data_IF_740581521048
#
_entry.id   IF_740581521048
#
_cell.length_a   1.000
_cell.length_b   1.000
_cell.length_c   1.000
_cell.angle_alpha   90.00
_cell.angle_beta   90.00
_cell.angle_gamma   90.00
#
_symmetry.space_group_name_H-M   'P 1'
#
loop_
_entity.id
_entity.type
_entity.pdbx_description
1 polymer ?
#
# COMPACT_ATOMS: atom_id res chain seq x y z
N UNK A 1 -13.81 10.22 -3.61
CA UNK A 1 -13.45 9.07 -4.34
C UNK A 1 -11.90 9.08 -3.99
N UNK A 2 -11.22 7.77 -3.83
CA UNK A 2 -9.99 7.59 -3.72
C UNK A 2 -9.28 7.49 -5.16
N UNK A 3 -8.77 8.08 -5.73
CA UNK A 3 -7.82 7.76 -6.87
C UNK A 3 -6.55 7.57 -6.48
N UNK A 4 -5.50 6.53 -7.16
CA UNK A 4 -4.26 6.31 -6.43
C UNK A 4 -3.60 6.21 -8.33
N UNK A 5 -4.04 6.68 -9.26
CA UNK A 5 -3.46 6.74 -10.66
C UNK A 5 -3.73 7.87 -10.93
N UNK A 6 -2.62 8.58 -11.60
CA UNK A 6 -3.22 9.84 -12.25
C UNK A 6 -2.35 9.60 -13.92
N UNK A 7 -4.26 9.03 -15.09
CA UNK A 7 -3.56 8.23 -16.19
C UNK A 7 -3.71 9.50 -17.15
N UNK A 8 -3.02 9.72 -18.06
CA UNK A 8 -3.11 11.00 -19.31
C UNK A 8 -3.28 9.87 -20.42
N UNK A 9 -4.19 10.91 -21.20
CA UNK A 9 -3.58 10.55 -23.16
C UNK A 9 -2.28 10.74 -23.40
N UNK A 10 -1.57 9.37 -23.79
CA UNK A 10 -0.28 9.21 -24.36
C UNK A 10 -0.07 10.03 -25.18
N UNK A 11 -0.71 10.54 -26.64
CA UNK A 11 -0.37 11.37 -27.63
C UNK A 11 0.01 12.90 -27.07
N UNK A 12 -1.56 13.25 -26.27
CA UNK A 12 -1.09 14.57 -25.89
C UNK A 12 -0.16 14.66 -24.75
N UNK A 13 -0.22 13.76 -23.77
CA UNK A 13 1.11 14.07 -22.94
C UNK A 13 2.65 14.14 -23.67
N UNK A 14 2.73 13.07 -24.60
CA UNK A 14 3.81 13.57 -25.69
C UNK A 14 3.97 14.27 -26.38
N UNK A 15 2.94 15.07 -26.79
CA UNK A 15 3.06 16.30 -27.30
C UNK A 15 3.59 17.96 -26.73
N UNK A 16 3.55 17.72 -25.23
CA UNK A 16 3.94 18.79 -24.35
C UNK A 16 5.26 18.97 -24.43
N UNK A 17 5.94 19.78 -24.34
CA UNK A 17 7.00 20.53 -24.00
C UNK A 17 7.83 19.80 -23.04
N UNK A 18 9.27 19.23 -22.93
CA UNK A 18 9.61 18.77 -21.70
C UNK A 18 9.80 18.89 -20.63
N UNK A 19 9.81 20.52 -20.63
CA UNK A 19 9.50 21.42 -18.94
C UNK A 19 8.43 20.81 -18.22
N UNK A 20 7.74 20.72 -19.65
CA UNK A 20 5.97 20.50 -18.86
C UNK A 20 5.74 18.96 -18.05
N UNK A 21 6.30 17.88 -19.00
CA UNK A 21 6.15 16.30 -18.45
C UNK A 21 7.10 16.54 -17.36
N UNK A 22 8.58 17.51 -17.14
CA UNK A 22 8.74 17.54 -16.21
C UNK A 22 8.36 17.82 -14.70
N UNK A 23 7.61 18.97 -14.81
CA UNK A 23 6.42 19.41 -14.17
C UNK A 23 5.20 18.65 -13.53
N UNK A 24 4.84 17.88 -14.80
CA UNK A 24 3.92 16.92 -14.40
C UNK A 24 4.45 15.73 -13.83
N UNK A 25 5.28 15.12 -13.70
CA UNK A 25 6.10 13.91 -13.23
C UNK A 25 6.61 14.61 -11.81
N UNK A 26 6.98 15.62 -11.74
CA UNK A 26 7.52 15.88 -10.39
C UNK A 26 6.04 16.33 -9.33
N UNK A 27 4.96 16.92 -9.95
CA UNK A 27 3.51 16.73 -9.15
C UNK A 27 2.74 15.67 -8.78
N UNK A 28 3.02 14.80 -9.91
CA UNK A 28 2.59 13.24 -9.47
C UNK A 28 3.05 12.39 -8.32
N UNK A 29 4.53 12.90 -8.48
CA UNK A 29 5.36 11.92 -7.56
C UNK A 29 4.90 12.57 -6.24
N UNK A 30 4.59 14.18 -5.81
CA UNK A 30 4.60 14.60 -4.82
C UNK A 30 3.11 14.82 -4.40
N UNK A 31 1.91 14.61 -5.26
CA UNK A 31 1.04 14.16 -4.96
C UNK A 31 0.71 13.09 -4.29
N UNK A 32 1.19 11.87 -5.03
CA UNK A 32 1.13 10.36 -4.33
C UNK A 32 2.43 10.51 -3.20
N UNK A 33 2.97 10.87 -2.01
CA UNK A 33 3.60 11.27 -1.15
C UNK A 33 2.19 12.07 -0.37
N UNK A 34 1.66 13.22 -0.61
CA UNK A 34 1.01 14.30 0.32
C UNK A 34 -0.09 13.26 0.53
N UNK A 35 -0.96 11.97 -0.15
CA UNK A 35 -2.18 11.01 -0.34
C UNK A 35 -1.42 10.75 0.52
N UNK A 36 -0.57 9.75 0.81
CA UNK A 36 -0.42 8.79 1.95
C UNK A 36 -0.15 9.40 3.27
N UNK A 37 0.36 10.72 3.31
CA UNK A 37 0.10 11.33 4.66
C UNK A 37 -0.90 11.27 5.08
N UNK A 38 -1.51 12.11 4.12
CA UNK A 38 -3.20 12.53 4.11
C UNK A 38 -3.84 11.34 4.70
N UNK A 39 -3.89 10.39 4.05
CA UNK A 39 -4.41 8.76 4.71
C UNK A 39 -4.47 8.57 5.76
N UNK A 40 -2.97 8.70 6.10
CA UNK A 40 -2.84 8.52 7.86
C UNK A 40 -3.88 9.28 8.96
N UNK A 41 -3.37 10.59 8.38
CA UNK A 41 -4.34 11.56 9.68
C UNK A 41 -5.82 11.44 9.73
N UNK A 42 -6.16 11.02 8.20
CA UNK A 42 -7.81 11.09 7.76
C UNK A 42 -8.18 9.87 8.63
N UNK A 43 -7.26 8.52 8.33
CA UNK A 43 -7.79 7.73 8.30
C UNK A 43 -8.07 7.03 10.02
N UNK A 44 -6.50 7.81 10.45
CA UNK A 44 -6.55 7.35 12.19
C UNK A 44 -7.94 8.23 12.74
N UNK A 45 -8.33 9.43 12.70
CA UNK A 45 -9.52 10.12 13.07
C UNK A 45 -10.69 9.43 12.77
N UNK A 46 -11.11 8.87 11.53
CA UNK A 46 -12.21 8.61 11.13
C UNK A 46 -12.42 7.21 11.70
N UNK A 47 -11.09 6.29 12.14
CA UNK A 47 -11.24 5.12 13.14
C UNK A 47 -11.69 5.42 14.76
N UNK A 48 -10.96 6.37 15.03
CA UNK A 48 -11.45 6.79 16.21
C UNK A 48 -12.76 7.08 16.45
N UNK A 49 -13.19 8.07 15.39
CA UNK A 49 -14.80 8.27 15.13
C UNK A 49 -15.94 7.24 15.22
N UNK A 50 -15.48 5.83 14.01
CA UNK A 50 -16.33 5.27 14.15
C UNK A 50 -16.65 4.15 15.75
N UNK A 51 -15.33 3.89 16.17
CA UNK A 51 -15.52 3.25 17.54
C UNK A 51 -16.54 3.75 18.29
N UNK A 52 -16.23 4.77 18.82
CA UNK A 52 -17.44 5.72 19.21
C UNK A 52 -18.78 5.31 18.70
N UNK A 53 -19.00 5.39 17.67
CA UNK A 53 -20.27 5.24 17.03
C UNK A 53 -20.46 3.42 17.39
N UNK A 54 -19.87 2.99 18.11
CA UNK A 54 -19.97 1.42 18.57
C UNK A 54 -19.44 0.41 16.96
N UNK A 55 -18.79 0.56 16.25
CA UNK A 55 -18.37 0.13 15.04
C UNK A 55 -17.12 -0.72 15.89
N UNK A 56 -17.05 -2.09 15.67
CA UNK A 56 -16.34 -3.27 15.78
C UNK A 56 -15.10 -3.54 14.69
N UNK A 57 -14.19 -3.26 15.17
CA UNK A 57 -12.91 -3.82 14.44
C UNK A 57 -12.32 -5.28 14.63
N UNK A 58 -12.07 -5.80 13.63
CA UNK A 58 -11.61 -7.24 14.13
C UNK A 58 -10.15 -7.53 13.04
N UNK A 59 -9.30 -7.96 13.19
CA UNK A 59 -8.73 -8.78 12.55
C UNK A 59 -8.87 -10.16 11.46
N UNK A 60 -9.18 -10.04 10.47
CA UNK A 60 -8.93 -11.29 9.81
C UNK A 60 -8.39 -12.40 10.21
N UNK A 61 -8.65 -13.44 10.38
CA UNK A 61 -8.34 -14.72 10.99
C UNK A 61 -7.11 -15.49 10.01
N UNK A 62 -5.84 -15.48 10.95
CA UNK A 62 -4.69 -16.08 9.97
C UNK A 62 -5.42 -16.90 9.30
N UNK A 63 -5.97 -18.43 9.22
CA UNK A 63 -6.61 -18.96 8.38
C UNK A 63 -7.33 -19.01 7.12
N UNK A 64 -8.03 -17.93 7.09
CA UNK A 64 -8.95 -17.06 6.02
C UNK A 64 -7.67 -16.53 5.30
N UNK A 65 -6.48 -15.70 6.03
CA UNK A 65 -5.33 -15.01 5.07
C UNK A 65 -4.87 -16.39 4.19
N UNK A 66 -4.57 -17.23 5.02
CA UNK A 66 -4.02 -18.63 4.25
C UNK A 66 -4.51 -18.88 3.24
N UNK A 67 -5.68 -19.20 3.49
CA UNK A 67 -6.61 -19.47 2.34
C UNK A 67 -6.75 -18.45 0.87
N UNK A 68 -6.88 -17.26 1.61
CA UNK A 68 -6.96 -16.11 0.25
C UNK A 68 -5.02 -16.36 -0.70
N UNK A 69 -3.70 -16.53 0.13
CA UNK A 69 -3.03 -17.10 -0.45
C UNK A 69 -3.01 -18.20 -1.27
N UNK A 70 -3.41 -19.74 -1.05
CA UNK A 70 -3.68 -20.43 -2.10
C UNK A 70 -4.47 -20.09 -3.21
N UNK A 71 -5.60 -19.60 -2.82
CA UNK A 71 -6.60 -18.92 -4.01
C UNK A 71 -5.91 -18.14 -4.94
N UNK A 72 -4.84 -17.30 -4.74
CA UNK A 72 -4.00 -16.61 -5.39
C UNK A 72 -2.90 -17.12 -6.02
N UNK A 73 -2.64 -18.20 -5.59
CA UNK A 73 -1.60 -18.85 -6.17
C UNK A 73 -1.81 -19.78 -7.76
N UNK A 74 -3.18 -20.15 -7.37
CA UNK A 74 -4.23 -20.68 -8.16
C UNK A 74 -4.25 -19.84 -9.56
N UNK A 75 -4.46 -18.45 -8.61
CA UNK A 75 -5.37 -17.06 -9.94
C UNK A 75 -3.86 -16.68 -10.56
N UNK A 76 -2.91 -16.57 -10.14
CA UNK A 76 -1.17 -16.24 -10.86
C UNK A 76 -1.34 -17.59 -11.84
N UNK A 77 -1.26 -18.31 -11.36
CA UNK A 77 -0.44 -19.40 -12.15
C UNK A 77 -1.60 -19.34 -13.62
N UNK A 78 -2.51 -19.02 -13.48
CA UNK A 78 -4.10 -19.33 -14.50
C UNK A 78 -3.41 -18.03 -15.53
N UNK A 79 -3.40 -16.86 -15.06
CA UNK A 79 -3.14 -15.91 -15.36
C UNK A 79 -1.96 -14.94 -16.29
N UNK A 80 -0.63 -15.90 -15.66
CA UNK A 80 0.68 -16.13 -16.04
C UNK A 80 0.84 -17.05 -17.52
N UNK A 81 -0.23 -17.78 -17.36
CA UNK A 81 -0.28 -19.30 -18.25
C UNK A 81 -1.25 -18.16 -19.71
N UNK A 82 -1.87 -17.73 -19.46
CA UNK A 82 -3.05 -16.83 -20.26
C UNK A 82 -2.01 -15.52 -20.97
N UNK A 83 -1.24 -14.86 -19.90
CA UNK A 83 -1.24 -13.64 -20.98
C UNK A 83 0.75 -13.01 -20.48
N UNK A 84 1.26 -13.57 -21.33
CA UNK A 84 3.24 -12.95 -21.17
C UNK A 84 3.30 -11.85 -20.89
N UNK A 85 2.39 -10.94 -21.41
CA UNK A 85 2.70 -9.72 -20.44
C UNK A 85 2.54 -9.60 -18.98
N UNK A 86 1.43 -10.18 -19.06
CA UNK A 86 0.89 -10.14 -16.92
C UNK A 86 1.79 -11.35 -16.33
N UNK A 87 2.77 -11.75 -16.80
CA UNK A 87 3.74 -13.39 -16.68
C UNK A 87 4.94 -12.03 -16.14
N UNK A 88 5.51 -11.60 -17.28
CA UNK A 88 6.23 -10.24 -17.13
C UNK A 88 6.21 -9.59 -16.10
N UNK A 89 5.27 -8.63 -15.66
CA UNK A 89 5.12 -7.26 -15.00
C UNK A 89 5.08 -8.14 -13.09
N UNK A 90 4.46 -9.74 -13.63
CA UNK A 90 4.26 -10.11 -11.81
C UNK A 90 5.29 -10.72 -11.49
N UNK A 91 6.61 -11.73 -12.74
CA UNK A 91 8.26 -11.75 -12.14
C UNK A 91 8.84 -10.26 -11.74
N UNK A 92 8.74 -9.25 -12.30
CA UNK A 92 9.62 -8.15 -12.07
C UNK A 92 8.82 -7.89 -10.82
N UNK A 93 7.67 -7.56 -10.04
CA UNK A 93 7.11 -7.21 -8.98
C UNK A 93 7.61 -8.44 -7.95
N UNK A 94 7.65 -9.52 -8.09
CA UNK A 94 7.93 -10.50 -7.02
C UNK A 94 9.88 -10.37 -7.04
N UNK A 95 10.68 -10.03 -7.87
CA UNK A 95 11.65 -9.62 -7.73
C UNK A 95 12.13 -8.46 -6.61
N UNK A 96 11.35 -7.82 -7.21
CA UNK A 96 11.06 -6.58 -5.97
C UNK A 96 10.69 -6.86 -4.99
N UNK A 97 9.78 -7.33 -4.87
CA UNK A 97 9.16 -7.59 -2.98
C UNK A 97 9.99 -8.70 -2.50
N UNK A 98 10.93 -9.49 -3.49
CA UNK A 98 11.44 -10.64 -2.45
C UNK A 98 12.87 -9.79 -1.85
N UNK A 99 13.47 -9.20 -2.94
CA UNK A 99 14.61 -8.09 -2.14
C UNK A 99 14.13 -7.40 -0.76
N UNK A 100 13.19 -5.82 -0.97
CA UNK A 100 12.53 -5.29 -0.07
C UNK A 100 11.89 -5.89 1.02
N UNK A 101 10.92 -6.88 1.00
CA UNK A 101 10.71 -7.47 1.95
C UNK A 101 11.43 -8.29 2.96
N UNK A 102 12.84 -9.02 2.25
CA UNK A 102 13.53 -9.44 3.16
C UNK A 102 14.48 -8.30 4.14
N UNK A 103 14.69 -7.21 2.85
CA UNK A 103 15.60 -5.71 3.98
C UNK A 103 14.73 -5.53 4.66
N UNK A 104 13.35 -5.44 4.74
CA UNK A 104 12.78 -5.10 5.59
C UNK A 104 12.20 -5.23 6.74
N UNK A 105 11.92 -7.56 6.76
CA UNK A 105 12.04 -7.67 7.76
C UNK A 105 13.53 -7.89 8.23
N UNK A 106 14.61 -7.87 8.46
CA UNK A 106 15.35 -8.02 9.41
C UNK A 106 16.22 -6.44 9.16
N UNK A 107 15.68 -5.54 8.93
CA UNK A 107 16.31 -3.82 9.53
C UNK A 107 14.72 -3.35 9.81
N UNK A 108 13.93 -3.85 10.03
CA UNK A 108 13.09 -2.63 10.43
C UNK A 108 12.72 -3.42 11.86
N UNK A 109 12.48 -2.36 13.00
CA UNK A 109 12.35 -2.88 14.54
C UNK A 109 10.35 -3.28 14.72
N UNK A 110 9.73 -3.93 16.24
CA UNK A 110 8.95 -3.96 15.81
C UNK A 110 8.43 -2.58 16.88
N UNK A 111 7.55 -1.69 15.72
CA UNK A 111 7.66 -0.76 15.97
C UNK A 111 5.97 -0.96 17.58
N UNK A 112 5.80 -1.94 17.16
CA UNK A 112 4.44 -2.36 18.82
C UNK A 112 5.37 -2.36 19.83
N UNK A 113 6.06 -2.22 20.40
CA UNK A 113 7.32 -2.45 21.24
C UNK A 113 7.01 -0.74 21.72
N UNK A 114 7.50 -0.13 21.30
CA UNK A 114 7.71 1.15 21.63
C UNK A 114 6.19 2.13 21.55
N UNK A 115 5.33 1.58 20.79
CA UNK A 115 3.50 2.05 20.42
C UNK A 115 2.99 1.53 22.23
N UNK A 116 3.65 0.05 22.08
CA UNK A 116 2.52 -0.40 23.87
C UNK A 116 3.19 -0.13 25.02
N UNK A 117 4.43 0.55 25.19
CA UNK A 117 5.31 1.43 26.06
C UNK A 117 4.77 2.53 26.44
N UNK A 118 4.17 3.45 25.38
CA UNK A 118 3.47 4.44 25.88
C UNK A 118 2.09 4.51 25.96
N UNK A 119 1.65 3.73 24.86
CA UNK A 119 -0.08 3.78 24.71
C UNK A 119 -0.81 2.12 25.35
N UNK A 120 -0.22 1.62 25.62
CA UNK A 120 -0.58 0.09 26.33
C UNK A 120 -1.21 -0.37 27.17
N UNK A 121 -1.93 -0.70 27.51
CA UNK A 121 -2.67 -1.09 28.98
C UNK A 121 -1.69 -1.19 29.81
N UNK A 122 -1.86 -0.34 30.69
CA UNK A 122 -0.82 -0.22 31.85
C UNK A 122 0.55 0.93 31.56
N UNK A 123 0.74 1.57 30.80
CA UNK A 123 1.47 3.10 30.55
C UNK A 123 1.47 3.81 31.24
N UNK A 124 2.39 4.18 32.02
CA UNK A 124 2.47 5.24 33.31
C UNK A 124 2.16 6.54 32.28
N UNK A 125 0.88 7.31 32.93
CA UNK A 125 0.59 8.53 32.24
C UNK A 125 1.86 9.49 32.84
N UNK A 126 2.66 10.31 32.04
CA UNK A 126 3.60 11.03 32.29
C UNK A 126 2.71 12.80 32.48
#
# INVERSE_FOLDING_TARGET
GEQFEILFNGPKYRALPQELRSIIDYAVQAASADMSWKAIERNSKDYAELKKQGVKFYKTPDAILRAQLEAWDKTIQKKTAENPFFKKVLDSQREFAQRAGQWQNDYMVDFKMAYNHYFGKGAKKG
#
